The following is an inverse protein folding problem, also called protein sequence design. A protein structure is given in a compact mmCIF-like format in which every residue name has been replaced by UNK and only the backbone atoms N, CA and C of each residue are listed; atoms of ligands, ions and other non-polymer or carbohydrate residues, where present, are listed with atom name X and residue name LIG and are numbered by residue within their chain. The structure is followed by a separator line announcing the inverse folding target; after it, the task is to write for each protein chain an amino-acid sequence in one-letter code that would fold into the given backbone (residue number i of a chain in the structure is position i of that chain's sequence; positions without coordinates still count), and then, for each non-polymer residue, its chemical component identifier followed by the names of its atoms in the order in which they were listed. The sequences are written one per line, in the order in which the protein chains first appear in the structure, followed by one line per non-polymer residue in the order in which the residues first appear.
data_IF_961494193041
#
_entry.id   IF_961494193041
#
_cell.length_a   1.000
_cell.length_b   1.000
_cell.length_c   1.000
_cell.angle_alpha   90.00
_cell.angle_beta   90.00
_cell.angle_gamma   90.00
#
_symmetry.space_group_name_H-M   'P 1'
#
loop_
_entity.id
_entity.type
_entity.pdbx_description
1 polymer ?
#
# COMPACT_ATOMS: atom_id res chain seq x y z
N UNK A 1 -8.04 -12.73 33.90
CA UNK A 1 -8.13 -13.03 32.22
C UNK A 1 -7.10 -11.89 31.87
N UNK A 2 -5.63 -11.90 31.54
CA UNK A 2 -5.37 -11.29 31.15
C UNK A 2 -5.62 -10.26 29.73
N UNK A 3 -5.77 -8.83 30.90
CA UNK A 3 -5.07 -7.98 29.78
C UNK A 3 -4.06 -7.55 28.83
N UNK A 4 -4.01 -7.87 27.78
CA UNK A 4 -2.89 -7.77 27.23
C UNK A 4 -3.02 -6.47 25.83
N UNK A 5 -3.62 -5.17 26.85
CA UNK A 5 -3.36 -4.29 26.19
C UNK A 5 -2.45 -3.32 26.17
N UNK A 6 -1.11 -4.13 25.40
CA UNK A 6 0.13 -3.21 24.76
C UNK A 6 -0.75 -2.01 24.21
N UNK A 7 -0.79 -0.95 25.06
CA UNK A 7 -0.85 0.65 24.28
C UNK A 7 0.40 0.86 23.16
N UNK A 8 -0.71 0.71 21.92
CA UNK A 8 0.46 1.75 20.78
C UNK A 8 1.12 2.85 21.49
N UNK A 9 2.26 2.97 21.27
CA UNK A 9 3.35 4.07 21.95
C UNK A 9 2.34 5.22 20.85
N UNK A 10 1.55 5.85 21.88
CA UNK A 10 1.57 7.47 21.38
C UNK A 10 3.02 8.17 21.29
N UNK A 11 3.57 8.12 19.46
CA UNK A 11 4.29 9.25 19.49
C UNK A 11 3.78 9.73 18.53
N UNK A 12 3.30 11.23 18.84
CA UNK A 12 2.54 12.25 17.93
C UNK A 12 3.72 13.02 17.51
N UNK A 13 5.17 12.18 17.69
CA UNK A 13 6.11 13.06 16.58
C UNK A 13 5.92 11.99 15.28
N UNK A 14 6.04 12.59 14.27
CA UNK A 14 6.51 12.61 12.91
C UNK A 14 7.06 12.11 12.82
N UNK A 15 7.89 10.96 11.62
CA UNK A 15 9.28 9.46 11.68
C UNK A 15 10.11 10.52 11.15
N UNK A 16 9.23 11.66 10.29
CA UNK A 16 10.08 12.11 9.12
C UNK A 16 10.83 11.98 7.99
N UNK A 17 9.65 10.96 7.62
CA UNK A 17 9.82 10.31 6.01
C UNK A 17 9.15 10.93 5.40
N UNK A 18 9.80 11.11 3.95
CA UNK A 18 9.18 11.33 2.92
C UNK A 18 8.75 10.13 2.06
N UNK A 19 7.58 10.26 1.71
CA UNK A 19 6.61 9.34 0.40
C UNK A 19 6.28 9.55 -0.64
N UNK A 20 6.91 8.80 -1.47
CA UNK A 20 5.60 9.54 -2.88
C UNK A 20 4.64 7.99 -3.09
N UNK A 21 3.35 8.68 -3.24
CA UNK A 21 2.29 7.50 -3.56
C UNK A 21 2.05 8.06 -4.96
N UNK A 22 1.56 6.86 -5.53
CA UNK A 22 1.31 7.02 -7.02
C UNK A 22 -0.11 5.59 -7.11
N UNK A 23 -0.81 5.70 -7.82
CA UNK A 23 -1.50 4.72 -8.18
C UNK A 23 -2.33 4.98 -9.98
N UNK A 24 -2.70 3.79 -10.42
CA UNK A 24 -3.36 4.14 -11.83
C UNK A 24 -2.30 5.33 -12.75
N UNK A 25 -1.11 4.67 -13.31
CA UNK A 25 -0.64 4.70 -14.08
C UNK A 25 -0.74 4.29 -15.51
N UNK A 26 -1.31 3.41 -15.50
CA UNK A 26 -1.62 2.83 -16.45
C UNK A 26 -0.82 2.57 -18.16
N UNK A 27 0.47 1.73 -17.37
CA UNK A 27 1.61 1.82 -18.78
C UNK A 27 2.62 3.42 -18.91
N UNK A 28 2.15 4.06 -17.97
CA UNK A 28 3.28 5.29 -17.46
C UNK A 28 3.97 5.36 -16.62
N UNK A 29 5.20 5.87 -16.75
CA UNK A 29 6.20 6.41 -15.99
C UNK A 29 6.78 7.63 -15.71
N UNK A 30 6.34 8.04 -14.55
CA UNK A 30 6.24 9.58 -14.28
C UNK A 30 7.89 9.63 -13.66
N UNK A 31 8.49 10.72 -13.78
CA UNK A 31 9.57 11.55 -13.38
C UNK A 31 8.48 11.64 -11.54
N UNK A 32 9.52 11.31 -10.68
CA UNK A 32 8.83 11.69 -9.00
C UNK A 32 10.30 12.03 -8.43
N UNK A 33 9.49 12.66 -7.01
CA UNK A 33 10.70 13.18 -6.70
C UNK A 33 11.46 12.29 -5.64
N UNK A 34 12.45 12.64 -5.18
CA UNK A 34 13.11 11.90 -4.43
C UNK A 34 12.53 11.86 -3.20
N UNK A 35 12.41 10.75 -1.78
CA UNK A 35 12.09 9.97 -0.71
C UNK A 35 12.61 8.15 -0.44
N UNK A 36 12.17 8.77 0.77
CA UNK A 36 12.84 7.17 1.57
C UNK A 36 11.24 6.14 1.30
N UNK A 37 10.43 6.24 0.21
CA UNK A 37 9.39 5.21 0.41
C UNK A 37 8.65 5.79 -0.91
N UNK A 38 8.67 4.52 -1.69
CA UNK A 38 8.09 4.80 -2.98
C UNK A 38 6.07 3.69 -2.74
N UNK A 39 5.26 4.50 -3.02
CA UNK A 39 4.15 3.17 -2.81
C UNK A 39 3.22 3.33 -3.70
N UNK A 40 3.10 2.27 -4.59
CA UNK A 40 1.93 2.48 -5.93
C UNK A 40 0.96 1.26 -5.39
N UNK A 41 -0.19 1.77 -5.58
CA UNK A 41 -1.47 1.05 -5.22
C UNK A 41 -2.19 0.73 -6.53
N UNK A 42 -1.88 -0.04 -7.70
CA UNK A 42 -2.21 -0.60 -7.99
C UNK A 42 -2.26 -0.09 -9.71
N UNK A 43 -2.71 -0.73 -10.71
CA UNK A 43 -3.08 -0.36 -12.50
C UNK A 43 -1.99 0.50 -12.64
N UNK A 44 -1.10 -0.21 -12.77
CA UNK A 44 0.44 0.28 -13.25
C UNK A 44 0.30 0.05 -14.92
N UNK A 45 -0.61 -1.01 -15.37
CA UNK A 45 -0.76 -1.16 -16.80
C UNK A 45 -1.69 -1.21 -17.40
N UNK A 46 -1.96 -0.82 -18.93
CA UNK A 46 -3.01 -0.62 -19.59
C UNK A 46 -3.79 -2.07 -20.11
N UNK A 47 -4.61 -2.32 -18.67
CA UNK A 47 -5.11 -3.64 -18.91
C UNK A 47 -4.18 -5.15 -19.03
N UNK A 48 -2.89 -4.93 -18.10
CA UNK A 48 -2.08 -5.81 -18.55
C UNK A 48 -1.41 -6.16 -19.77
N UNK A 49 -1.15 -5.08 -20.38
CA UNK A 49 -0.33 -5.31 -21.79
C UNK A 49 1.56 -5.76 -21.03
N UNK A 50 1.77 -6.53 -21.80
CA UNK A 50 3.09 -7.42 -22.03
C UNK A 50 3.96 -6.55 -21.11
N UNK A 51 4.51 -5.08 -22.76
CA UNK A 51 5.01 -4.48 -22.49
C UNK A 51 5.11 -3.10 -21.75
N UNK A 52 3.89 -2.75 -20.83
CA UNK A 52 3.79 -2.36 -19.98
C UNK A 52 4.23 -2.82 -18.54
N UNK A 53 4.42 -3.80 -18.22
CA UNK A 53 5.00 -4.95 -17.06
C UNK A 53 6.54 -4.66 -17.34
N UNK A 54 6.95 -5.07 -18.56
CA UNK A 54 8.38 -4.40 -19.03
C UNK A 54 8.95 -3.33 -18.68
N UNK A 55 8.03 -2.08 -19.13
CA UNK A 55 8.45 -0.27 -19.10
C UNK A 55 8.26 -0.41 -17.54
N UNK A 56 7.12 -0.98 -16.85
CA UNK A 56 7.43 -0.72 -15.38
C UNK A 56 8.36 -1.16 -14.35
N UNK A 57 8.65 -2.33 -14.92
CA UNK A 57 10.10 -3.19 -14.14
C UNK A 57 11.46 -2.03 -14.11
N UNK A 58 10.65 -2.19 -15.58
CA UNK A 58 12.34 -0.80 -16.10
C UNK A 58 12.57 0.21 -15.01
N UNK A 59 11.14 0.68 -14.91
CA UNK A 59 11.03 2.00 -14.53
C UNK A 59 11.09 2.03 -12.60
N UNK A 60 10.65 1.17 -12.36
CA UNK A 60 10.83 1.00 -10.93
C UNK A 60 12.09 0.56 -10.66
N UNK A 61 13.41 0.09 -11.50
CA UNK A 61 14.50 -0.74 -11.23
C UNK A 61 15.42 0.62 -10.63
N UNK A 62 14.77 1.72 -11.94
CA UNK A 62 15.65 3.14 -12.10
C UNK A 62 15.34 3.31 -10.26
N UNK A 63 14.46 3.34 -10.02
CA UNK A 63 13.75 4.45 -8.99
C UNK A 63 14.85 4.48 -7.39
N UNK A 64 15.54 5.77 -6.72
CA UNK A 64 16.42 5.88 -6.00
C UNK A 64 15.91 5.51 -4.58
N UNK A 65 14.77 5.42 -4.41
CA UNK A 65 13.73 5.05 -3.17
C UNK A 65 14.42 3.74 -2.34
N UNK A 66 14.96 3.68 -1.21
CA UNK A 66 15.29 2.35 -1.08
C UNK A 66 14.20 1.94 -0.41
N UNK A 67 12.90 1.64 -0.29
CA UNK A 67 11.81 1.01 -0.05
C UNK A 67 10.65 1.22 -1.22
N UNK A 68 10.50 0.53 -1.87
CA UNK A 68 9.82 0.45 -2.76
C UNK A 68 8.09 -0.79 -2.55
N UNK A 69 7.32 -0.13 -2.57
CA UNK A 69 6.20 -1.28 -2.73
C UNK A 69 5.12 -1.31 -3.70
N UNK A 70 4.57 -2.40 -3.89
CA UNK A 70 3.71 -2.31 -4.82
C UNK A 70 2.46 -3.50 -4.47
N UNK A 71 1.06 -3.38 -4.98
CA UNK A 71 -0.01 -4.05 -4.77
C UNK A 71 -0.26 -4.40 -6.55
N UNK A 72 -1.34 -4.92 -6.97
CA UNK A 72 -2.24 -4.98 -7.99
C UNK A 72 -3.58 -3.77 -7.92
N UNK A 73 -3.59 -3.83 -9.13
CA UNK A 73 -5.03 -3.08 -9.23
C UNK A 73 -5.70 -4.26 -10.26
N UNK A 74 -7.46 -3.87 -10.58
CA UNK A 74 -7.97 -4.68 -11.42
C UNK A 74 -7.25 -5.12 -12.64
N UNK A 75 -5.89 -4.03 -13.41
CA UNK A 75 -5.34 -4.25 -14.43
C UNK A 75 -5.05 -5.27 -14.21
N UNK A 76 -3.77 -5.34 -13.64
CA UNK A 76 -2.39 -6.47 -13.41
C UNK A 76 -3.46 -7.99 -13.06
N UNK A 77 -4.58 -7.42 -12.05
CA UNK A 77 -5.15 -9.35 -11.59
C UNK A 77 -5.90 -9.57 -12.63
N UNK A 78 -6.91 -8.85 -13.56
CA UNK A 78 -7.99 -9.28 -14.57
C UNK A 78 -7.33 -9.68 -15.56
N UNK A 79 -5.89 -9.30 -16.75
CA UNK A 79 -5.64 -9.47 -17.43
C UNK A 79 -4.88 -10.95 -17.53
N UNK A 80 -4.51 -11.45 -16.60
CA UNK A 80 -4.04 -12.82 -16.67
C UNK A 80 -4.35 -14.02 -16.02
N UNK A 81 -4.07 -15.35 -16.21
CA UNK A 81 -5.07 -16.38 -15.55
C UNK A 81 -3.67 -16.30 -14.52
N UNK A 82 -2.65 -15.62 -14.16
CA UNK A 82 -1.18 -15.54 -13.01
C UNK A 82 -1.66 -14.54 -12.46
N UNK A 83 -2.12 -14.11 -11.46
CA UNK A 83 -2.04 -13.27 -10.79
C UNK A 83 -1.35 -12.85 -10.19
N UNK A 84 0.15 -13.52 -9.79
CA UNK A 84 1.50 -13.99 -9.52
C UNK A 84 2.32 -13.36 -10.55
N UNK A 85 2.08 -12.63 -11.83
CA UNK A 85 2.74 -11.98 -13.05
C UNK A 85 3.56 -10.87 -12.28
N UNK A 86 2.89 -9.99 -11.81
CA UNK A 86 3.53 -8.92 -11.45
C UNK A 86 4.33 -8.82 -10.16
N UNK A 87 4.39 -9.81 -9.51
CA UNK A 87 5.08 -10.09 -8.36
C UNK A 87 6.60 -10.63 -8.79
N UNK A 88 6.37 -11.30 -9.90
CA UNK A 88 7.44 -12.47 -10.41
C UNK A 88 8.29 -11.79 -11.22
N UNK A 89 7.81 -10.07 -12.19
CA UNK A 89 8.85 -9.24 -12.78
C UNK A 89 9.11 -8.52 -11.95
N UNK A 90 8.32 -7.99 -10.96
CA UNK A 90 8.68 -6.65 -10.07
C UNK A 90 9.26 -6.63 -9.02
N UNK A 91 9.44 -8.49 -7.82
CA UNK A 91 10.72 -8.43 -6.90
C UNK A 91 12.03 -8.37 -7.20
N UNK A 92 12.02 -8.97 -8.49
CA UNK A 92 13.53 -9.17 -8.90
C UNK A 92 14.10 -7.88 -8.90
N UNK A 93 13.53 -7.04 -9.34
CA UNK A 93 13.78 -4.81 -9.35
C UNK A 93 13.50 -4.43 -8.22
N UNK A 94 13.67 -5.21 -6.89
CA UNK A 94 14.48 -4.41 -5.76
C UNK A 94 12.69 -4.19 -5.40
N UNK A 95 12.05 -4.20 -5.18
CA UNK A 95 10.09 -3.43 -5.02
C UNK A 95 9.52 -4.44 -4.67
N UNK A 96 9.02 -4.45 -3.19
CA UNK A 96 8.22 -5.85 -2.49
C UNK A 96 6.56 -5.71 -3.69
N UNK A 97 6.21 -6.66 -4.21
CA UNK A 97 5.11 -6.92 -4.19
C UNK A 97 4.36 -7.53 -3.27
N UNK A 98 3.12 -6.85 -3.06
CA UNK A 98 2.51 -7.38 -1.65
C UNK A 98 0.95 -8.09 -2.42
N UNK A 99 0.64 -9.25 -2.26
CA UNK A 99 -0.46 -9.74 -2.80
C UNK A 99 -1.32 -10.41 -1.18
N UNK A 100 -2.13 -9.86 -0.25
CA UNK A 100 -2.61 -9.97 0.72
C UNK A 100 -1.24 -10.32 1.73
N UNK A 101 -0.34 -9.65 1.64
CA UNK A 101 0.60 -10.23 2.82
C UNK A 101 1.23 -8.77 3.00
N UNK A 102 2.56 -8.75 3.84
CA UNK A 102 2.72 -7.40 4.75
C UNK A 102 4.35 -7.55 4.72
N UNK A 103 5.05 -6.51 5.09
CA UNK A 103 6.34 -6.23 5.78
C UNK A 103 6.43 -5.53 6.77
N UNK A 104 7.06 -5.66 7.47
CA UNK A 104 8.05 -4.74 8.19
C UNK A 104 8.85 -4.49 8.55
N UNK A 105 8.83 -2.28 8.60
CA UNK A 105 10.13 -2.28 8.32
C UNK A 105 10.75 -1.39 9.41
N UNK A 106 12.07 -1.23 9.28
CA UNK A 106 13.06 -0.67 10.27
C UNK A 106 13.46 0.75 10.12
N UNK A 107 13.05 1.92 11.01
CA UNK A 107 12.53 2.73 10.48
C UNK A 107 14.09 3.60 9.93
N UNK A 108 14.66 3.00 10.89
CA UNK A 108 16.35 3.28 11.41
C UNK A 108 17.37 2.91 10.02
N UNK A 109 16.96 1.66 10.25
CA UNK A 109 17.87 1.30 8.64
C UNK A 109 16.87 1.67 7.55
N UNK A 110 16.04 2.02 7.07
CA UNK A 110 15.15 2.42 5.79
C UNK A 110 16.23 3.33 5.46
N UNK A 111 16.39 4.88 7.16
CA UNK A 111 16.89 6.38 7.13
C UNK A 111 18.58 5.70 6.62
N UNK A 112 19.38 5.08 7.06
CA UNK A 112 20.69 4.50 6.90
C UNK A 112 21.08 4.24 5.26
N UNK A 113 19.95 3.55 4.75
CA UNK A 113 19.93 3.23 3.77
C UNK A 113 19.80 4.35 2.49
N UNK A 114 18.61 5.72 2.95
CA UNK A 114 18.40 6.52 2.08
C UNK A 114 19.95 7.26 2.13
N UNK A 115 20.55 7.21 3.13
CA UNK A 115 22.16 8.25 3.58
C UNK A 115 23.46 7.24 2.67
N UNK A 116 22.57 6.24 2.44
CA UNK A 116 24.08 5.88 2.08
C UNK A 116 24.86 4.57 2.85
N UNK A 117 24.70 5.06 4.18
CA UNK A 117 25.72 4.62 5.41
C UNK A 117 25.31 3.09 5.83
N UNK A 118 24.06 2.81 4.96
CA UNK A 118 24.15 0.70 5.30
C UNK A 118 23.91 0.42 3.73
N UNK A 119 23.85 -0.93 3.99
CA UNK A 119 23.59 -1.86 2.44
C UNK A 119 22.57 -2.79 3.23
N UNK A 120 22.34 -2.91 4.72
CA UNK A 120 21.62 -3.71 5.46
C UNK A 120 19.91 -3.44 4.63
N UNK A 121 19.08 -4.42 4.61
CA UNK A 121 17.44 -4.47 3.77
C UNK A 121 16.99 -3.61 5.65
N UNK A 122 16.03 -3.00 4.83
CA UNK A 122 15.09 -2.53 6.28
C UNK A 122 13.66 -3.00 6.11
N UNK A 123 13.64 -4.25 5.85
CA UNK A 123 12.20 -5.21 5.80
C UNK A 123 13.00 -6.14 6.49
N UNK A 124 12.89 -5.77 7.80
CA UNK A 124 13.28 -7.03 9.05
C UNK A 124 11.99 -8.46 9.29
N UNK A 125 10.99 -8.09 8.45
CA UNK A 125 10.13 -9.24 8.96
C UNK A 125 9.01 -9.05 7.45
N UNK A 126 8.40 -10.52 6.99
CA UNK A 126 7.74 -10.52 6.02
C UNK A 126 6.30 -11.38 6.68
N UNK A 127 5.29 -10.44 6.58
CA UNK A 127 3.83 -11.06 6.91
C UNK A 127 3.34 -12.08 5.78
N UNK A 128 3.15 -12.89 5.59
CA UNK A 128 2.80 -14.01 4.82
C UNK A 128 1.12 -13.63 4.61
N UNK A 129 0.60 -14.30 3.16
CA UNK A 129 -0.34 -14.16 2.89
C UNK A 129 -1.27 -15.04 4.08
N UNK A 130 -2.75 -14.63 4.34
CA UNK A 130 -3.49 -15.58 5.60
C UNK A 130 -3.88 -16.74 4.74
N UNK A 131 -3.52 -17.79 5.74
CA UNK A 131 -3.55 -19.37 5.22
C UNK A 131 -5.23 -20.02 5.78
N UNK A 132 -6.18 -18.67 6.75
CA UNK A 132 -7.19 -19.21 7.51
C UNK A 132 -7.79 -17.80 7.79
N UNK A 133 -9.25 -17.95 8.05
CA UNK A 133 -9.66 -16.67 8.73
C UNK A 133 -9.64 -16.19 10.09
N UNK A 134 -8.74 -16.75 10.61
CA UNK A 134 -7.68 -15.93 11.53
C UNK A 134 -6.60 -14.83 10.91
N UNK A 135 -6.93 -13.49 11.72
CA UNK A 135 -5.67 -12.54 11.74
C UNK A 135 -4.54 -13.01 12.03
N UNK A 136 -3.17 -12.52 11.39
CA UNK A 136 -2.24 -12.93 11.48
C UNK A 136 -1.79 -12.20 13.11
N UNK A 137 -1.51 -13.26 13.92
CA UNK A 137 -0.56 -13.05 15.07
C UNK A 137 1.34 -12.70 14.96
N UNK A 138 1.63 -11.73 15.25
CA UNK A 138 2.88 -11.28 15.20
C UNK A 138 3.31 -12.34 16.43
N UNK A 139 4.87 -12.95 16.45
CA UNK A 139 5.37 -13.43 17.32
C UNK A 139 5.95 -12.39 18.52
N UNK A 140 5.19 -12.44 19.65
CA UNK A 140 5.74 -11.77 20.99
C UNK A 140 6.85 -10.82 21.15
N UNK A 141 7.68 -11.62 20.28
CA UNK A 141 9.35 -10.76 20.17
C UNK A 141 9.32 -9.58 19.28
N UNK A 142 8.26 -9.66 18.02
CA UNK A 142 8.37 -8.58 17.29
C UNK A 142 7.96 -7.19 18.25
N UNK A 143 8.94 -6.23 18.44
CA UNK A 143 8.93 -4.69 19.41
C UNK A 143 8.44 -3.78 17.81
N UNK A 144 7.29 -3.31 17.82
CA UNK A 144 6.84 -2.20 16.78
C UNK A 144 7.57 -0.91 17.12
N UNK A 145 8.46 -0.35 18.13
CA UNK A 145 9.02 0.67 18.17
C UNK A 145 10.06 0.85 16.94
N UNK A 146 9.85 1.80 16.13
CA UNK A 146 10.63 2.71 15.08
C UNK A 146 10.58 1.35 14.52
N UNK A 147 9.21 0.64 14.22
CA UNK A 147 9.04 0.01 12.79
C UNK A 147 7.38 0.27 12.22
N UNK A 148 7.40 0.47 10.90
CA UNK A 148 6.20 0.46 10.22
C UNK A 148 5.64 -0.77 9.70
N UNK A 149 4.68 -1.37 9.65
CA UNK A 149 3.74 -2.43 9.16
C UNK A 149 2.97 -1.88 8.06
N UNK A 150 3.71 -2.72 7.01
CA UNK A 150 3.16 -2.03 5.36
C UNK A 150 2.23 -3.48 5.28
N UNK A 151 1.12 -3.40 4.82
CA UNK A 151 0.33 -4.20 4.32
C UNK A 151 -0.55 -3.94 3.05
N UNK A 152 -0.55 -5.02 1.85
CA UNK A 152 -1.04 -4.66 0.72
C UNK A 152 -1.86 -5.57 0.17
N UNK A 153 -3.39 -5.20 0.14
CA UNK A 153 -4.83 -5.91 -0.36
C UNK A 153 -4.67 -6.41 -1.57
N UNK A 154 -4.98 -7.06 -2.69
CA UNK A 154 -5.34 -7.64 -3.37
C UNK A 154 -6.57 -7.77 -3.67
N UNK A 155 -7.65 -6.23 -3.90
CA UNK A 155 -8.51 -5.78 -3.92
C UNK A 155 -8.93 -4.77 -4.70
N UNK A 156 -10.09 -5.00 -5.34
CA UNK A 156 -10.02 -3.69 -6.08
C UNK A 156 -11.86 -3.35 -6.87
N UNK A 157 -12.52 -4.27 -6.84
CA UNK A 157 -13.88 -4.55 -6.81
C UNK A 157 -14.77 -3.86 -5.48
N UNK A 158 -15.94 -3.52 -5.69
CA UNK A 158 -16.95 -3.21 -4.78
C UNK A 158 -17.38 -4.37 -4.13
N UNK A 159 -17.30 -4.29 -3.04
CA UNK A 159 -17.65 -5.67 -1.97
C UNK A 159 -18.40 -5.55 -0.79
N UNK A 160 -19.79 -5.29 -1.01
CA UNK A 160 -20.93 -4.86 0.25
C UNK A 160 -20.92 -5.78 1.47
N UNK A 161 -21.03 -6.91 0.76
CA UNK A 161 -20.93 -8.05 1.87
C UNK A 161 -19.91 -8.11 2.79
N UNK A 162 -19.16 -8.07 2.82
CA UNK A 162 -17.60 -8.09 3.67
C UNK A 162 -16.84 -9.38 3.14
N UNK A 163 -15.60 -9.10 3.22
CA UNK A 163 -14.27 -9.84 2.47
C UNK A 163 -13.59 -10.09 3.43
N UNK A 164 -13.49 -11.85 3.44
CA UNK A 164 -12.17 -12.48 4.52
C UNK A 164 -10.91 -12.00 4.66
N UNK A 165 -10.61 -11.42 3.22
CA UNK A 165 -8.87 -10.94 3.11
C UNK A 165 -9.14 -9.37 4.19
N UNK A 166 -10.07 -8.72 4.11
CA UNK A 166 -10.18 -7.51 5.12
C UNK A 166 -10.31 -7.63 6.29
N UNK A 167 -11.22 -8.98 7.02
CA UNK A 167 -11.31 -9.53 8.01
C UNK A 167 -9.81 -9.62 9.34
N UNK A 168 -8.83 -10.49 8.05
CA UNK A 168 -7.96 -11.09 8.23
C UNK A 168 -6.46 -9.82 8.15
N UNK A 169 -6.53 -8.70 7.95
CA UNK A 169 -5.48 -7.75 7.48
C UNK A 169 -4.83 -7.45 9.70
N UNK A 170 -3.95 -7.82 9.36
CA UNK A 170 -2.87 -7.46 11.16
C UNK A 170 -3.33 -6.45 11.81
N UNK A 171 -3.61 -6.44 13.18
CA UNK A 171 -3.87 -5.44 14.39
C UNK A 171 -2.90 -4.39 13.80
N UNK A 172 -2.52 -3.35 14.46
CA UNK A 172 -1.33 -2.37 14.06
C UNK A 172 -0.46 -1.73 12.73
N UNK A 173 -1.08 -2.76 11.68
CA UNK A 173 -0.71 -2.02 10.63
C UNK A 173 -0.85 -0.62 10.16
N UNK A 174 0.12 0.27 9.94
CA UNK A 174 0.44 1.45 9.96
C UNK A 174 0.24 2.18 8.76
N UNK A 175 0.42 1.61 7.69
CA UNK A 175 0.35 1.78 6.18
C UNK A 175 -0.60 0.55 5.87
N UNK A 176 -1.53 0.85 4.85
CA UNK A 176 -2.32 0.36 4.07
C UNK A 176 -2.32 0.36 3.08
N UNK A 177 -2.13 -0.58 1.58
CA UNK A 177 -2.30 -0.53 -0.15
C UNK A 177 -3.33 -1.32 -0.51
N UNK A 178 -4.24 -0.96 -0.91
CA UNK A 178 -5.45 -1.27 -1.66
C UNK A 178 -5.73 -0.63 -2.94
N UNK A 179 -5.92 -1.57 -4.02
CA UNK A 179 -6.47 -0.71 -4.84
C UNK A 179 -7.90 0.35 -4.78
N UNK A 180 -8.71 -0.51 -4.59
CA UNK A 180 -10.02 0.27 -3.89
C UNK A 180 -10.23 1.08 -2.96
N UNK A 181 -10.53 2.20 -2.87
CA UNK A 181 -10.99 3.17 -1.57
C UNK A 181 -11.98 2.69 -1.11
N UNK A 182 -11.85 3.30 0.72
CA UNK A 182 -12.30 2.81 1.40
C UNK A 182 -14.25 3.90 1.46
N UNK A 183 -15.36 3.14 1.27
CA UNK A 183 -16.45 4.18 1.13
C UNK A 183 -16.55 4.97 1.91
N UNK A 184 -16.76 6.32 1.17
CA UNK A 184 -17.28 7.42 2.50
C UNK A 184 -15.73 8.20 2.42
N UNK A 185 -14.54 7.71 1.97
CA UNK A 185 -13.10 8.25 2.36
C UNK A 185 -12.11 8.53 0.77
N UNK A 186 -11.96 9.46 0.55
CA UNK A 186 -11.40 9.93 -1.06
C UNK A 186 -11.65 8.75 -2.10
N UNK A 187 -13.17 8.65 -1.93
CA UNK A 187 -13.53 7.94 -3.26
C UNK A 187 -14.77 8.02 -4.12
N UNK A 188 -15.23 9.59 -4.39
CA UNK A 188 -16.29 9.71 -4.99
C UNK A 188 -17.19 9.10 -5.40
N UNK A 189 -17.77 8.48 -4.17
CA UNK A 189 -19.54 7.87 -3.77
C UNK A 189 -18.78 6.27 -4.54
N UNK A 190 -17.90 5.75 -4.55
CA UNK A 190 -17.27 4.50 -5.93
C UNK A 190 -16.44 3.23 -4.68
N UNK A 191 -16.23 4.26 -3.52
CA UNK A 191 -15.84 2.56 -2.78
C UNK A 191 -16.45 1.61 -2.15
N UNK A 192 -15.70 0.83 -1.20
CA UNK A 192 -15.94 -0.30 -0.71
C UNK A 192 -16.40 -0.54 0.33
N UNK A 193 -17.35 -0.59 0.92
CA UNK A 193 -17.77 -0.28 2.46
C UNK A 193 -17.28 -1.79 3.28
N UNK A 194 -17.03 -2.59 2.90
CA UNK A 194 -15.78 -3.56 3.25
C UNK A 194 -14.25 -3.12 3.81
N UNK A 195 -14.22 -2.45 2.77
CA UNK A 195 -12.55 -1.79 2.43
C UNK A 195 -12.72 -0.65 3.66
N UNK A 196 -14.04 0.44 3.50
CA UNK A 196 -14.26 1.59 5.15
C UNK A 196 -14.40 0.91 6.06
N UNK A 197 -14.97 -0.67 6.35
CA UNK A 197 -15.35 -1.08 7.74
C UNK A 197 -13.80 -1.59 8.37
N UNK A 198 -12.97 -2.07 7.21
CA UNK A 198 -11.46 -2.37 7.73
C UNK A 198 -10.67 -1.14 8.46
N UNK A 199 -10.78 -0.12 7.54
CA UNK A 199 -10.35 1.14 8.01
C UNK A 199 -10.69 1.34 9.01
N UNK A 200 -12.05 1.43 9.58
CA UNK A 200 -12.60 2.00 10.85
C UNK A 200 -11.98 1.21 12.07
N UNK A 201 -11.83 -0.29 11.62
CA UNK A 201 -11.40 -0.93 12.85
C UNK A 201 -9.60 -1.02 12.73
N UNK A 202 -8.99 -1.24 11.78
CA UNK A 202 -7.50 -0.96 11.86
C UNK A 202 -7.03 0.46 12.59
N UNK A 203 -7.10 1.54 11.77
CA UNK A 203 -6.96 2.76 11.74
C UNK A 203 -5.51 3.15 11.29
N UNK A 204 -5.03 3.13 10.43
CA UNK A 204 -4.02 2.87 9.37
C UNK A 204 -3.51 4.92 9.65
N UNK A 205 -2.19 4.73 10.01
CA UNK A 205 -2.09 6.03 9.90
C UNK A 205 -1.97 6.53 8.22
N UNK A 206 -1.83 5.56 7.42
CA UNK A 206 -1.44 5.88 6.11
C UNK A 206 -2.60 4.80 5.13
N UNK A 207 -3.66 5.43 4.92
CA UNK A 207 -4.08 4.00 3.21
C UNK A 207 -4.24 4.75 1.95
N UNK A 208 -3.18 3.98 1.03
CA UNK A 208 -3.36 4.44 -0.23
C UNK A 208 -4.00 3.83 -1.30
N UNK A 209 -4.52 4.21 -2.35
CA UNK A 209 -5.60 3.66 -3.02
C UNK A 209 -5.71 4.41 -4.55
N UNK A 210 -6.28 3.66 -5.55
CA UNK A 210 -6.63 4.73 -6.14
C UNK A 210 -8.42 3.91 -6.65
N UNK A 211 -8.14 3.44 -8.19
CA UNK A 211 -9.05 3.04 -8.96
C UNK A 211 -10.22 4.23 -9.38
N UNK A 212 -10.72 4.90 -8.25
CA UNK A 212 -11.68 5.95 -8.44
C UNK A 212 -10.65 7.27 -9.08
N UNK A 213 -10.55 7.58 -10.51
CA UNK A 213 -9.58 8.35 -11.01
C UNK A 213 -9.94 9.95 -10.18
N UNK A 214 -11.51 9.77 -10.74
CA UNK A 214 -11.85 11.40 -10.20
C UNK A 214 -12.41 11.41 -8.72
N UNK A 215 -11.78 10.74 -7.88
CA UNK A 215 -11.54 10.81 -6.56
C UNK A 215 -9.93 11.32 -6.12
N UNK A 216 -9.37 11.31 -6.61
CA UNK A 216 -7.81 12.27 -6.70
C UNK A 216 -7.40 13.01 -5.24
N UNK A 217 -7.29 12.95 -3.95
CA UNK A 217 -7.18 13.82 -2.85
C UNK A 217 -6.69 13.28 -2.25
N UNK A 218 -5.74 13.82 -1.01
CA UNK A 218 -5.53 13.82 0.22
C UNK A 218 -6.68 14.27 1.34
N UNK A 219 -7.08 13.01 2.00
CA UNK A 219 -8.01 12.92 3.13
C UNK A 219 -7.75 12.99 4.51
N UNK A 220 -7.89 13.86 5.17
CA UNK A 220 -7.49 13.31 7.10
C UNK A 220 -8.40 13.49 7.69
N UNK A 221 -8.44 11.99 8.38
CA UNK A 221 -9.47 11.84 9.09
C UNK A 221 -10.36 12.75 10.38
N UNK A 222 -11.19 12.60 10.68
CA UNK A 222 -11.59 13.55 12.00
C UNK A 222 -12.19 12.39 12.60
N UNK A 223 -12.44 13.19 14.02
CA UNK A 223 -13.40 12.06 15.17
C UNK A 223 -12.73 11.23 15.37
N UNK A 224 -13.36 9.91 14.97
CA UNK A 224 -13.26 8.36 15.13
C UNK A 224 -11.83 7.79 14.19
N UNK A 225 -11.88 8.36 13.28
CA UNK A 225 -10.70 8.08 12.71
C UNK A 225 -9.44 9.47 12.13
N UNK A 226 -9.43 10.41 13.70
CA UNK A 226 -8.44 11.35 13.94
C UNK A 226 -7.14 10.65 13.67
N UNK A 227 -6.09 11.10 13.18
CA UNK A 227 -4.59 10.35 12.88
C UNK A 227 -4.71 9.74 11.30
N UNK A 228 -6.04 9.01 10.77
CA UNK A 228 -5.68 8.36 9.42
C UNK A 228 -5.90 9.40 8.70
N UNK A 229 -4.75 8.86 7.50
CA UNK A 229 -4.47 10.18 6.15
C UNK A 229 -5.13 9.11 5.05
N UNK A 230 -6.31 9.00 4.61
CA UNK A 230 -6.56 8.37 3.51
C UNK A 230 -6.00 9.17 1.99
N UNK A 231 -5.25 8.71 1.14
CA UNK A 231 -4.62 8.98 -0.10
C UNK A 231 -5.24 8.13 -1.06
N UNK A 232 -6.01 8.96 -2.09
CA UNK A 232 -6.41 8.49 -3.80
C UNK A 232 -5.23 9.07 -4.29
N UNK A 233 -4.77 8.05 -4.86
CA UNK A 233 -3.04 8.69 -5.51
C UNK A 233 -3.56 8.34 -7.43
N UNK A 234 -4.56 8.16 -7.50
CA UNK A 234 -4.99 8.05 -8.77
C UNK A 234 -4.18 8.92 -10.27
N UNK A 235 -3.60 8.52 -10.54
CA UNK A 235 -2.79 9.79 -11.54
C UNK A 235 -3.50 10.45 -12.68
N UNK A 236 -4.47 9.27 -13.11
CA UNK A 236 -5.64 9.48 -14.14
C UNK A 236 -6.74 10.32 -13.52
N UNK A 237 -7.05 11.23 -14.54
CA UNK A 237 -8.39 11.89 -14.16
C UNK A 237 -9.52 11.76 -15.33
N UNK A 238 -9.56 11.22 -16.41
CA UNK A 238 -10.53 10.62 -17.03
C UNK A 238 -10.23 9.61 -17.71
N UNK A 239 -10.75 8.32 -17.73
CA UNK A 239 -10.64 7.17 -18.72
C UNK A 239 -9.31 6.49 -18.26
N UNK A 240 -8.49 6.39 -19.25
CA UNK A 240 -6.84 6.16 -19.40
C UNK A 240 -6.29 6.97 -19.78
N UNK A 241 -6.78 8.34 -19.88
CA UNK A 241 -5.91 9.52 -20.38
C UNK A 241 -5.38 10.91 -19.46
N UNK A 242 -4.52 11.27 -20.37
CA UNK A 242 -2.97 11.86 -19.97
C UNK A 242 -3.25 13.13 -19.37
N UNK A 243 -4.63 13.64 -18.04
CA UNK A 243 -4.12 14.86 -17.11
C UNK A 243 -4.27 14.55 -15.81
N UNK A 244 -2.85 14.39 -15.72
CA UNK A 244 -2.00 13.99 -13.99
C UNK A 244 -2.80 15.25 -13.65
N UNK A 245 -3.20 14.91 -11.84
CA UNK A 245 -3.63 15.89 -11.26
C UNK A 245 -2.73 16.89 -11.18
N UNK A 246 -2.76 18.15 -10.73
CA UNK A 246 -2.08 19.30 -10.81
C UNK A 246 -1.84 19.27 -9.22
#
# INVERSE_FOLDING_TARGET
NNNNNNMAADSSTPLGLKVVLLSDTHGKNPDIPDADMLLHAGDFTHFGKEKDFDAFAEWIDKQPHPLKVVVNGNHENNAFRDKQKGKKMIEPKGAHFLINEGIVVDVELLKKKKEGTSTEDPVVFKIPAPKSSQPFSFPPEVDFNNKIVIYGIDFYWNCPDGNPYHDVVPPNSSIILCHNPPKGLADSNGGCPSVRAMVDRIKPKLFVCGHIHGAHAVLKGEGELEGVTVVNAAMCNEGYTHKWPV
#
